data_IF_260139908202
#
_entry.id   IF_260139908202
#
_cell.length_a   1.000
_cell.length_b   1.000
_cell.length_c   1.000
_cell.angle_alpha   90.00
_cell.angle_beta   90.00
_cell.angle_gamma   90.00
#
_symmetry.space_group_name_H-M   'P 1'
#
loop_
_entity.id
_entity.type
_entity.pdbx_description
1 polymer ?
#
# COMPACT_ATOMS: atom_id res chain seq x y z
N UNK A 1 -5.94 35.11 -2.92
CA UNK A 1 -6.18 33.86 -3.79
C UNK A 1 -6.68 33.11 -2.55
N UNK A 2 -7.76 31.97 -2.63
CA UNK A 2 -7.42 31.28 -1.97
C UNK A 2 -6.25 29.88 -2.41
N UNK A 3 -5.81 29.59 -1.81
CA UNK A 3 -4.77 28.52 -1.61
C UNK A 3 -5.82 27.20 -1.48
N UNK A 4 -6.10 26.74 -2.62
CA UNK A 4 -6.22 25.41 -2.72
C UNK A 4 -5.52 24.22 -2.18
N UNK A 5 -4.85 24.49 -1.19
CA UNK A 5 -4.19 24.23 -0.36
C UNK A 5 -4.64 22.57 0.31
N UNK A 6 -5.36 21.43 -0.84
CA UNK A 6 -5.06 20.37 -0.21
C UNK A 6 -3.67 19.78 -0.47
N UNK A 7 -3.25 19.83 0.47
CA UNK A 7 -1.60 19.27 0.76
C UNK A 7 -1.76 17.76 0.61
N UNK A 8 -1.99 17.39 -0.47
CA UNK A 8 -2.04 15.66 -0.50
C UNK A 8 -0.65 14.85 -0.12
N UNK A 9 -1.09 14.95 1.19
CA UNK A 9 0.22 14.26 2.34
C UNK A 9 -0.29 12.66 2.06
N UNK A 10 1.09 12.71 0.61
CA UNK A 10 1.16 11.30 0.25
C UNK A 10 1.93 10.70 1.13
N UNK A 11 2.62 10.84 2.28
CA UNK A 11 3.29 10.43 2.86
C UNK A 11 2.15 9.86 4.19
N UNK A 12 0.95 10.48 4.96
CA UNK A 12 0.13 10.24 5.41
C UNK A 12 -0.69 8.86 5.07
N UNK A 13 -1.32 9.12 3.52
CA UNK A 13 -2.23 8.30 2.73
C UNK A 13 -1.56 7.11 2.26
N UNK A 14 0.19 6.62 2.01
CA UNK A 14 0.95 5.87 2.32
C UNK A 14 1.13 4.82 3.61
N UNK A 15 1.19 5.76 4.42
CA UNK A 15 1.03 5.31 5.95
C UNK A 15 -0.27 4.75 6.12
N UNK A 16 -1.48 5.37 5.79
CA UNK A 16 -2.97 4.63 6.62
C UNK A 16 -3.25 3.38 5.23
N UNK A 17 -2.67 3.50 4.24
CA UNK A 17 -2.76 2.32 3.33
C UNK A 17 -2.03 1.24 3.87
N UNK A 18 -0.77 1.22 4.22
CA UNK A 18 0.17 0.07 5.28
C UNK A 18 -0.41 -0.11 6.15
N UNK A 19 -1.50 0.98 6.84
CA UNK A 19 -1.89 0.57 8.18
C UNK A 19 -3.45 -0.31 7.98
N UNK A 20 -4.18 -0.21 6.99
CA UNK A 20 -5.43 -0.56 6.77
C UNK A 20 -5.19 -2.16 5.86
N UNK A 21 -3.78 -2.12 5.37
CA UNK A 21 -3.55 -3.62 4.83
C UNK A 21 -3.23 -4.82 5.94
N UNK A 22 -2.66 -4.07 7.08
CA UNK A 22 -2.35 -4.46 8.11
C UNK A 22 -3.50 -5.14 9.35
N UNK A 23 -4.44 -4.23 9.14
CA UNK A 23 -5.56 -4.62 9.89
C UNK A 23 -6.07 -5.63 8.89
N UNK A 24 -6.50 -5.78 7.76
CA UNK A 24 -7.07 -6.38 6.23
C UNK A 24 -6.78 -7.64 6.83
N UNK A 25 -5.16 -7.97 6.62
CA UNK A 25 -4.65 -9.24 6.57
C UNK A 25 -4.84 -10.41 8.11
N UNK A 26 -5.26 -9.38 9.35
CA UNK A 26 -5.59 -10.18 10.61
C UNK A 26 -6.84 -10.32 10.46
N UNK A 27 -7.54 -9.89 9.77
CA UNK A 27 -8.85 -10.31 9.40
C UNK A 27 -9.12 -11.98 8.82
N UNK A 28 -8.23 -12.47 7.83
CA UNK A 28 -7.88 -13.11 6.55
C UNK A 28 -7.77 -14.66 7.85
N UNK A 29 -8.62 -15.61 7.00
CA UNK A 29 -8.62 -16.74 7.32
C UNK A 29 -7.05 -17.41 7.28
N UNK A 30 -6.88 -18.44 8.12
CA UNK A 30 -5.01 -18.58 8.37
C UNK A 30 -5.01 -20.10 8.00
N UNK A 31 -4.95 -19.99 6.19
CA UNK A 31 -4.22 -21.15 5.59
C UNK A 31 -3.14 -20.68 4.70
N UNK A 32 -2.32 -21.89 4.28
CA UNK A 32 -0.95 -21.77 3.67
C UNK A 32 -0.55 -20.45 2.50
N UNK A 33 -2.07 -20.49 1.56
CA UNK A 33 -1.98 -19.10 0.64
C UNK A 33 -1.55 -18.22 1.42
N UNK A 34 -2.76 -17.76 2.35
CA UNK A 34 -3.17 -16.50 2.67
C UNK A 34 -2.21 -15.79 3.42
N UNK A 35 -1.33 -16.99 4.08
CA UNK A 35 -0.42 -16.86 5.20
C UNK A 35 1.01 -16.08 4.54
N UNK A 36 1.26 -16.48 3.65
CA UNK A 36 2.12 -16.32 2.88
C UNK A 36 2.01 -14.94 1.70
N UNK A 37 1.07 -15.03 1.10
CA UNK A 37 0.31 -14.07 0.45
C UNK A 37 0.17 -12.46 1.14
N UNK A 38 -0.11 -12.67 2.82
CA UNK A 38 -0.15 -11.19 3.89
C UNK A 38 1.29 -11.18 3.81
N UNK A 39 2.32 -12.04 4.15
CA UNK A 39 3.64 -11.58 4.71
C UNK A 39 4.26 -10.88 3.28
N UNK A 40 3.96 -11.09 1.74
CA UNK A 40 4.58 -10.21 0.79
C UNK A 40 3.70 -8.87 0.96
N UNK A 41 2.33 -9.36 1.10
CA UNK A 41 1.60 -7.63 0.94
C UNK A 41 2.00 -6.80 1.76
N UNK A 42 2.05 -6.96 3.45
CA UNK A 42 2.75 -6.16 4.04
C UNK A 42 4.05 -5.71 4.03
N UNK A 43 4.64 -6.62 3.07
CA UNK A 43 5.90 -6.01 2.99
C UNK A 43 6.08 -4.99 2.10
N UNK A 44 5.22 -5.18 1.29
CA UNK A 44 5.01 -4.04 -0.04
C UNK A 44 4.44 -3.39 0.03
N UNK A 45 3.47 -2.82 0.96
CA UNK A 45 2.91 -2.02 1.37
C UNK A 45 3.55 -0.83 2.30
N UNK A 46 3.98 -1.48 3.29
CA UNK A 46 5.35 -0.46 4.03
C UNK A 46 5.69 -0.16 3.51
N UNK A 47 6.92 -1.11 2.78
CA UNK A 47 7.51 -0.51 1.55
C UNK A 47 7.43 0.86 0.75
N UNK A 48 5.81 1.10 0.08
CA UNK A 48 5.28 2.40 -0.43
C UNK A 48 6.25 3.88 0.53
N UNK A 49 5.01 3.47 1.78
CA UNK A 49 5.89 4.77 2.67
C UNK A 49 7.12 5.06 3.09
N UNK A 50 7.80 3.99 3.29
CA UNK A 50 9.21 4.16 4.17
C UNK A 50 9.69 4.50 3.00
N UNK A 51 10.07 4.06 1.72
CA UNK A 51 10.68 5.08 0.12
C UNK A 51 9.52 6.34 0.00
N UNK A 52 8.72 6.63 0.20
CA UNK A 52 8.30 7.85 0.29
C UNK A 52 8.56 8.78 1.16
N UNK A 53 8.99 8.47 2.50
CA UNK A 53 9.69 9.25 3.61
C UNK A 53 10.94 9.41 2.98
N UNK A 54 11.77 8.50 2.88
CA UNK A 54 12.98 8.55 1.86
C UNK A 54 13.15 9.65 0.80
N UNK A 55 12.04 9.66 -0.03
CA UNK A 55 11.70 10.65 -1.05
C UNK A 55 11.37 12.32 -0.82
N UNK A 56 10.93 12.32 0.58
CA UNK A 56 10.64 13.44 1.27
C UNK A 56 12.18 14.08 1.74
N UNK A 57 13.12 13.42 2.18
CA UNK A 57 14.29 13.74 2.38
C UNK A 57 15.31 13.91 1.11
N UNK A 58 14.91 13.34 0.19
CA UNK A 58 15.84 12.84 -1.02
C UNK A 58 16.69 14.40 -0.99
N UNK A 59 18.52 13.74 -1.74
CA UNK A 59 19.49 14.70 -1.76
C UNK A 59 19.62 15.53 -3.01
N UNK A 60 18.87 15.18 -4.19
CA UNK A 60 18.76 15.30 -4.99
C UNK A 60 17.73 14.92 -5.87
N UNK A 61 17.31 15.99 -6.89
CA UNK A 61 16.02 15.90 -7.68
C UNK A 61 15.90 14.26 -8.51
N UNK A 62 17.13 13.84 -8.95
CA UNK A 62 17.56 12.27 -9.62
C UNK A 62 17.33 11.70 -8.29
N UNK A 63 17.42 11.72 -7.06
CA UNK A 63 17.39 10.52 -5.96
C UNK A 63 16.04 10.36 -5.58
N UNK A 64 15.22 11.90 -5.83
CA UNK A 64 13.58 12.06 -5.77
C UNK A 64 12.95 11.21 -6.79
N UNK A 65 13.15 11.23 -7.75
CA UNK A 65 12.51 10.45 -8.89
C UNK A 65 12.86 9.04 -8.51
N UNK A 66 13.92 8.74 -8.43
CA UNK A 66 14.30 7.25 -8.18
C UNK A 66 13.49 6.29 -6.85
N UNK A 67 13.15 7.38 -5.91
CA UNK A 67 12.61 6.97 -4.52
C UNK A 67 11.29 6.59 -5.25
N UNK A 68 10.65 7.71 -5.61
CA UNK A 68 9.14 7.59 -6.27
C UNK A 68 8.78 6.49 -7.43
N UNK A 69 10.25 5.75 -8.08
CA UNK A 69 9.60 4.83 -9.01
C UNK A 69 9.70 4.11 -8.29
N UNK A 70 10.41 3.72 -6.99
CA UNK A 70 10.27 2.43 -5.56
C UNK A 70 8.93 2.43 -5.50
N UNK A 71 8.95 3.70 -4.85
CA UNK A 71 7.46 3.42 -4.61
C UNK A 71 6.27 3.02 -5.38
N UNK A 72 6.29 2.88 -6.43
CA UNK A 72 5.57 2.98 -7.78
C UNK A 72 5.55 1.21 -7.90
N UNK A 73 6.63 0.68 -8.17
CA UNK A 73 6.86 -0.94 -8.11
C UNK A 73 6.23 -1.37 -6.91
N UNK A 74 6.71 -0.84 -5.78
CA UNK A 74 6.04 -1.65 -4.58
C UNK A 74 4.67 -1.41 -4.00
N UNK A 75 3.85 -0.33 -4.55
CA UNK A 75 2.53 -0.11 -5.03
C UNK A 75 1.78 -1.42 -5.78
N UNK A 76 2.68 -1.29 -7.14
CA UNK A 76 2.19 -2.35 -7.93
C UNK A 76 2.36 -3.71 -7.33
N UNK A 77 3.33 -4.10 -6.48
CA UNK A 77 3.92 -5.08 -5.95
C UNK A 77 2.33 -6.02 -4.62
N UNK A 78 1.94 -4.17 -4.35
CA UNK A 78 0.89 -4.39 -3.08
C UNK A 78 -0.60 -4.90 -4.09
N UNK A 79 -0.97 -4.10 -5.01
CA UNK A 79 -1.95 -4.79 -6.02
C UNK A 79 -1.65 -6.25 -6.26
N UNK A 80 -0.47 -6.50 -7.09
CA UNK A 80 -0.74 -8.07 -7.28
C UNK A 80 -0.97 -9.19 -6.42
N UNK A 81 -0.46 -8.64 -4.86
CA UNK A 81 -0.46 -9.59 -3.46
C UNK A 81 -2.10 -9.54 -3.23
N UNK A 82 -2.68 -8.17 -3.16
CA UNK A 82 -4.09 -8.05 -3.21
C UNK A 82 -5.33 -8.87 -3.81
N UNK A 83 -4.30 -8.63 -5.16
CA UNK A 83 -5.26 -9.74 -5.93
C UNK A 83 -5.59 -11.29 -5.76
N UNK A 84 -4.13 -11.91 -5.28
CA UNK A 84 -4.13 -13.08 -4.61
C UNK A 84 -4.42 -13.68 -3.59
N UNK A 85 -4.75 -12.58 -2.79
CA UNK A 85 -5.38 -13.22 -1.57
C UNK A 85 -6.46 -13.55 -1.89
N UNK A 86 -7.09 -14.69 -0.92
CA UNK A 86 -8.60 -15.11 -1.15
C UNK A 86 -9.35 -14.74 0.22
N UNK A 87 -10.18 -13.80 -0.37
CA UNK A 87 -11.32 -13.24 0.44
C UNK A 87 -12.96 -13.63 -0.12
N UNK A 88 -13.22 -14.39 -0.51
CA UNK A 88 -14.58 -14.34 -1.50
C UNK A 88 -15.59 -15.04 -1.10
N UNK A 89 -14.74 -15.57 0.31
CA UNK A 89 -15.75 -16.83 1.33
C UNK A 89 -16.40 -15.48 2.19
N UNK A 90 -15.71 -14.27 2.36
CA UNK A 90 -16.21 -13.18 3.25
C UNK A 90 -16.65 -12.18 2.25
N UNK A 91 -18.06 -11.54 1.89
CA UNK A 91 -18.61 -10.37 1.62
C UNK A 91 -17.90 -8.58 1.98
N UNK A 92 -17.57 -9.10 3.84
CA UNK A 92 -17.16 -7.76 4.29
C UNK A 92 -15.76 -7.55 3.95
N UNK A 93 -14.95 -8.85 3.69
CA UNK A 93 -13.55 -9.03 3.27
C UNK A 93 -13.37 -8.65 1.91
N UNK A 94 -14.33 -9.40 1.42
CA UNK A 94 -14.34 -8.53 -0.40
C UNK A 94 -14.04 -7.67 -0.58
N UNK A 95 -15.74 -6.97 0.09
CA UNK A 95 -15.50 -5.24 -0.08
C UNK A 95 -14.06 -4.63 0.37
N UNK A 96 -13.74 -5.10 1.60
CA UNK A 96 -11.96 -4.09 2.09
C UNK A 96 -11.05 -4.54 1.21
N UNK A 97 -10.97 -5.86 0.77
CA UNK A 97 -9.98 -5.90 -0.17
C UNK A 97 -9.93 -5.51 -1.42
N UNK A 98 -11.22 -5.29 -2.70
CA UNK A 98 -11.75 -4.07 -3.34
C UNK A 98 -11.22 -2.68 -2.51
N UNK A 99 -12.12 -2.10 -2.16
CA UNK A 99 -11.51 -0.96 -1.50
C UNK A 99 -9.84 -0.42 -1.19
N UNK A 100 -9.28 -1.08 -0.73
CA UNK A 100 -7.56 -1.27 -0.82
C UNK A 100 -6.92 -1.59 -2.17
N UNK A 101 -7.70 -2.25 -2.92
CA UNK A 101 -7.45 -2.25 -4.58
C UNK A 101 -7.36 -1.03 -5.47
N UNK A 102 -8.29 0.23 -4.37
CA UNK A 102 -8.91 1.56 -5.38
C UNK A 102 -7.34 2.31 -4.82
N UNK A 103 -6.80 2.10 -3.52
CA UNK A 103 -5.34 2.84 -2.88
C UNK A 103 -4.32 2.30 -3.93
N UNK A 104 -3.84 1.19 -4.39
CA UNK A 104 -3.20 0.44 -5.22
C UNK A 104 -3.44 1.13 -6.95
N UNK A 105 -2.54 2.46 -7.10
CA UNK A 105 -2.42 2.70 -8.65
C UNK A 105 -2.75 2.16 -9.31
#
# INVERSE_FOLDING_TARGET
>A
MPENSKKYDLEERTFEFARDVRVFVRKLKKDIPNIEDSKQLVRASGSVGANYIEANEALSKKDFIMRIKICRKEAKESVFWLKLISAEDDSSLEKERQRLLQEGI
#
